data_IF_060245862400
#
_entry.id   IF_060245862400
#
_cell.length_a   1.000
_cell.length_b   1.000
_cell.length_c   1.000
_cell.angle_alpha   90.00
_cell.angle_beta   90.00
_cell.angle_gamma   90.00
#
_symmetry.space_group_name_H-M   'P 1'
#
loop_
_entity.id
_entity.type
_entity.pdbx_description
1 polymer ?
#
# COMPACT_ATOMS: atom_id res chain seq x y z
N UNK A 1 42.69 53.45 17.41
CA UNK A 1 43.96 53.11 16.52
C UNK A 1 44.16 52.71 15.12
N UNK A 2 43.32 53.59 14.02
CA UNK A 2 44.58 53.40 13.14
C UNK A 2 45.02 52.33 12.21
N UNK A 3 44.30 52.03 11.32
CA UNK A 3 45.43 52.15 9.97
C UNK A 3 44.68 51.91 8.67
N UNK A 4 44.39 52.54 7.57
CA UNK A 4 44.85 53.24 6.22
C UNK A 4 45.76 51.55 5.44
N UNK A 5 45.74 51.18 4.30
CA UNK A 5 44.72 51.93 2.91
C UNK A 5 45.26 50.74 2.15
N UNK A 6 44.99 50.20 0.95
CA UNK A 6 44.98 51.35 -0.81
C UNK A 6 43.94 50.49 -1.47
N UNK A 7 43.49 51.24 -2.12
CA UNK A 7 42.89 51.63 -4.11
C UNK A 7 44.00 50.95 -4.69
N UNK A 8 43.43 50.33 -5.91
CA UNK A 8 43.40 50.68 -7.16
C UNK A 8 42.53 50.70 -8.34
N UNK A 9 42.52 51.87 -8.68
CA UNK A 9 41.33 52.11 -10.06
C UNK A 9 42.21 51.95 -11.48
N UNK A 10 41.18 51.79 -12.67
CA UNK A 10 41.26 52.12 -13.65
C UNK A 10 40.28 51.64 -14.75
N UNK A 11 39.96 52.34 -15.49
CA UNK A 11 39.39 53.01 -16.15
C UNK A 11 40.14 52.97 -17.74
N UNK A 12 39.24 53.25 -18.74
CA UNK A 12 39.53 53.76 -20.39
C UNK A 12 38.06 52.75 -21.01
N UNK A 13 36.73 53.85 -21.53
CA UNK A 13 36.78 54.81 -22.60
C UNK A 13 36.93 54.60 -24.10
N UNK A 14 36.13 53.93 -24.63
CA UNK A 14 35.79 55.29 -26.07
C UNK A 14 35.27 54.13 -27.26
N UNK A 15 34.99 54.84 -28.47
CA UNK A 15 33.62 55.29 -28.64
C UNK A 15 33.02 55.25 -30.24
N UNK A 16 31.41 56.04 -29.91
CA UNK A 16 31.24 56.68 -31.04
C UNK A 16 31.53 56.11 -32.67
N UNK A 17 30.41 56.04 -33.82
CA UNK A 17 30.27 56.42 -34.87
C UNK A 17 29.46 55.25 -35.31
N UNK A 18 28.39 55.55 -36.58
CA UNK A 18 27.57 57.24 -37.34
C UNK A 18 26.14 56.25 -37.86
N UNK A 19 25.77 57.02 -38.22
CA UNK A 19 24.33 56.98 -39.57
C UNK A 19 24.71 56.74 -40.81
N UNK A 20 23.94 56.37 -41.45
CA UNK A 20 23.78 57.14 -43.13
C UNK A 20 22.66 56.23 -43.56
N UNK A 21 21.34 56.89 -44.24
CA UNK A 21 20.51 56.87 -44.78
C UNK A 21 20.46 55.93 -46.50
N UNK A 22 19.21 55.50 -46.29
CA UNK A 22 18.84 55.15 -47.81
C UNK A 22 17.03 54.21 -48.10
N UNK A 23 16.08 55.48 -48.60
CA UNK A 23 15.10 54.88 -49.02
C UNK A 23 14.91 55.99 -50.40
N UNK A 24 14.05 55.97 -51.12
CA UNK A 24 13.19 55.58 -51.70
C UNK A 24 12.77 54.52 -52.81
N UNK A 25 12.27 53.41 -53.40
CA UNK A 25 10.97 53.82 -54.96
C UNK A 25 10.03 53.28 -54.67
N UNK A 26 8.87 54.15 -55.66
CA UNK A 26 7.72 54.17 -55.30
C UNK A 26 7.64 53.58 -56.68
N UNK A 27 6.68 52.82 -57.17
CA UNK A 27 5.54 52.33 -58.38
C UNK A 27 4.39 51.28 -58.48
N UNK A 28 3.27 52.65 -58.67
CA UNK A 28 2.38 51.94 -59.17
C UNK A 28 2.14 51.24 -60.28
N UNK A 29 1.35 50.33 -60.47
CA UNK A 29 0.81 49.76 -61.33
C UNK A 29 -0.83 49.00 -61.20
N UNK A 30 -1.72 48.99 -61.38
CA UNK A 30 -3.46 48.40 -61.02
C UNK A 30 -3.27 47.16 -62.21
N UNK A 31 -4.40 46.39 -61.36
CA UNK A 31 -5.54 46.16 -61.77
C UNK A 31 -5.79 44.56 -61.69
N UNK A 32 -6.92 44.33 -60.47
CA UNK A 32 -7.65 43.21 -60.98
C UNK A 32 -7.69 41.64 -60.67
N UNK A 33 -7.72 40.89 -59.96
CA UNK A 33 -8.78 39.80 -59.38
C UNK A 33 -9.39 39.44 -58.90
N UNK A 34 -10.77 39.63 -57.92
CA UNK A 34 -11.45 38.97 -57.40
C UNK A 34 -11.13 37.61 -57.68
N UNK A 35 -10.80 37.25 -55.94
CA UNK A 35 -11.24 35.85 -55.99
C UNK A 35 -12.01 35.78 -54.51
N UNK A 36 -13.13 35.71 -54.90
CA UNK A 36 -14.05 34.98 -53.51
C UNK A 36 -13.86 33.69 -52.64
N UNK A 37 -13.14 33.82 -51.59
CA UNK A 37 -12.94 32.26 -51.11
C UNK A 37 -14.29 32.29 -49.95
N UNK A 38 -14.62 31.47 -50.59
CA UNK A 38 -16.02 30.78 -49.88
C UNK A 38 -15.35 30.01 -48.77
N UNK A 39 -16.48 30.72 -47.83
CA UNK A 39 -16.34 30.25 -46.17
C UNK A 39 -16.96 28.89 -46.16
N UNK A 40 -16.27 27.48 -46.40
CA UNK A 40 -16.45 26.49 -46.17
C UNK A 40 -16.27 26.11 -44.65
N UNK A 41 -17.33 26.75 -43.51
CA UNK A 41 -17.49 26.11 -42.36
C UNK A 41 -17.60 24.69 -42.15
N UNK A 42 -16.16 23.84 -42.07
CA UNK A 42 -15.66 22.48 -41.02
C UNK A 42 -16.61 22.62 -40.16
N UNK A 43 -17.83 22.52 -39.77
CA UNK A 43 -18.58 21.62 -38.51
C UNK A 43 -17.23 21.12 -37.59
N UNK A 44 -16.21 21.31 -36.58
CA UNK A 44 -16.35 20.82 -35.24
C UNK A 44 -16.67 20.13 -34.95
N UNK A 45 -17.00 18.63 -35.18
CA UNK A 45 -18.25 18.09 -34.11
C UNK A 45 -16.84 17.90 -33.29
N UNK A 46 -17.03 18.34 -32.05
CA UNK A 46 -16.66 17.89 -31.10
C UNK A 46 -16.96 16.56 -30.39
N UNK A 47 -15.85 15.36 -30.99
CA UNK A 47 -16.20 14.30 -30.59
C UNK A 47 -15.79 14.53 -28.81
N UNK A 48 -16.96 14.36 -27.61
CA UNK A 48 -16.98 13.93 -27.26
C UNK A 48 -16.66 12.98 -26.57
N UNK A 49 -15.52 12.27 -26.27
CA UNK A 49 -14.83 11.19 -26.24
C UNK A 49 -15.60 10.67 -24.66
N UNK A 50 -16.37 10.49 -24.39
CA UNK A 50 -17.19 9.67 -23.18
C UNK A 50 -15.76 9.04 -22.69
N UNK A 51 -15.22 9.63 -21.55
CA UNK A 51 -14.40 9.02 -21.13
C UNK A 51 -14.58 7.64 -20.36
N UNK A 52 -14.42 6.78 -20.38
CA UNK A 52 -15.38 5.81 -19.65
C UNK A 52 -14.64 4.96 -18.54
N UNK A 53 -15.30 5.76 -16.99
CA UNK A 53 -14.49 6.11 -15.95
C UNK A 53 -14.65 4.86 -15.34
N UNK A 54 -13.46 3.52 -15.79
CA UNK A 54 -13.17 2.56 -14.86
C UNK A 54 -12.99 2.54 -13.54
N UNK A 55 -14.25 2.13 -12.78
CA UNK A 55 -13.97 2.02 -11.26
C UNK A 55 -13.65 0.51 -11.33
N UNK A 56 -12.50 0.63 -9.89
CA UNK A 56 -11.77 -0.12 -9.30
C UNK A 56 -12.93 -1.44 -9.00
N UNK A 57 -12.83 -2.78 -9.16
CA UNK A 57 -14.17 -3.50 -8.28
C UNK A 57 -13.92 -3.53 -6.89
N UNK A 58 -14.79 -3.73 -6.45
CA UNK A 58 -15.14 -3.53 -4.98
C UNK A 58 -16.11 -5.20 -4.55
N UNK A 59 -14.94 -5.40 -3.53
CA UNK A 59 -15.73 -6.64 -2.64
C UNK A 59 -16.23 -6.72 -1.46
N UNK A 60 -16.72 -7.85 -1.20
CA UNK A 60 -17.41 -7.88 0.00
C UNK A 60 -17.33 -8.75 0.86
N UNK A 61 -16.88 -8.99 2.08
CA UNK A 61 -16.53 -10.36 3.12
C UNK A 61 -17.56 -10.17 4.37
N UNK A 62 -18.67 -11.16 4.93
CA UNK A 62 -18.89 -11.35 5.44
C UNK A 62 -18.48 -12.31 6.84
N UNK A 63 -18.04 -11.57 8.05
CA UNK A 63 -17.43 -12.52 8.82
C UNK A 63 -18.70 -12.77 10.21
N UNK A 64 -18.53 -13.59 11.13
CA UNK A 64 -19.08 -13.52 12.37
C UNK A 64 -18.37 -14.09 13.33
N UNK A 65 -17.88 -13.09 14.32
CA UNK A 65 -17.68 -13.48 16.01
C UNK A 65 -18.30 -13.86 16.56
N UNK A 66 -18.39 -15.63 17.29
CA UNK A 66 -19.45 -15.39 18.45
C UNK A 66 -19.46 -14.50 19.43
N UNK A 67 -20.79 -14.83 20.24
CA UNK A 67 -20.11 -14.01 21.69
C UNK A 67 -18.87 -14.64 22.41
N UNK A 68 -18.86 -14.39 23.41
CA UNK A 68 -17.33 -14.24 24.48
C UNK A 68 -16.32 -15.38 23.38
N UNK A 69 -15.92 -14.66 22.46
CA UNK A 69 -14.88 -15.09 21.40
C UNK A 69 -13.95 -14.59 21.01
N UNK A 70 -13.19 -15.19 20.15
CA UNK A 70 -12.05 -14.79 19.61
C UNK A 70 -12.17 -15.44 18.26
N UNK A 71 -12.00 -14.41 16.91
CA UNK A 71 -11.76 -14.53 15.76
C UNK A 71 -10.05 -14.09 15.22
N UNK A 72 -9.59 -14.86 14.41
CA UNK A 72 -7.90 -15.00 13.62
C UNK A 72 -8.79 -14.01 12.78
N UNK A 73 -8.48 -12.78 12.27
CA UNK A 73 -9.07 -11.80 10.91
C UNK A 73 -7.87 -11.35 10.71
N UNK A 74 -7.78 -10.99 9.08
CA UNK A 74 -7.29 -10.26 8.49
C UNK A 74 -8.25 -9.63 7.33
N UNK A 75 -7.35 -8.39 6.76
CA UNK A 75 -8.35 -7.93 6.05
C UNK A 75 -7.96 -8.40 3.99
N UNK A 76 -9.08 -8.64 3.67
CA UNK A 76 -8.92 -9.35 2.38
C UNK A 76 -9.04 -8.25 1.23
N UNK A 77 -9.07 -6.75 1.46
CA UNK A 77 -9.11 -6.23 0.50
C UNK A 77 -8.33 -4.53 0.79
N UNK A 78 -8.43 -3.59 -0.21
CA UNK A 78 -7.83 -2.10 0.16
C UNK A 78 -8.69 -1.41 0.42
N UNK A 79 -8.07 0.03 1.19
CA UNK A 79 -9.23 0.70 0.87
C UNK A 79 -9.43 1.65 -0.23
N UNK A 80 -10.02 2.17 -1.23
CA UNK A 80 -9.96 3.01 -1.92
C UNK A 80 -9.11 4.05 -2.11
N UNK A 81 -8.44 3.59 -3.39
CA UNK A 81 -6.89 4.45 -3.57
C UNK A 81 -7.52 5.83 -3.67
N UNK A 82 -6.99 7.12 -3.35
CA UNK A 82 -6.90 8.65 -3.19
C UNK A 82 -5.96 9.09 -4.50
N UNK A 83 -5.05 7.90 -5.04
CA UNK A 83 -4.27 8.68 -5.93
C UNK A 83 -3.25 7.17 -6.68
N UNK A 84 -4.11 7.61 -7.99
CA UNK A 84 -2.68 6.77 -9.08
C UNK A 84 -1.65 6.95 -10.03
N UNK A 85 -1.00 7.32 -10.28
CA UNK A 85 0.86 7.36 -10.58
C UNK A 85 1.80 6.86 -11.16
N UNK A 86 2.19 7.15 -11.85
CA UNK A 86 3.43 6.94 -12.37
C UNK A 86 4.17 7.52 -11.79
N UNK A 87 5.66 6.42 -11.51
CA UNK A 87 7.03 7.21 -10.99
C UNK A 87 8.02 8.17 -11.58
N UNK A 88 7.99 9.03 -11.41
CA UNK A 88 8.89 10.33 -12.51
C UNK A 88 10.26 10.29 -11.69
N UNK A 89 10.91 9.85 -10.27
CA UNK A 89 12.01 9.48 -9.78
C UNK A 89 11.62 9.56 -8.85
N UNK A 90 13.08 8.62 -8.32
CA UNK A 90 13.31 8.50 -6.76
C UNK A 90 14.50 8.78 -6.32
N UNK A 91 14.60 9.56 -4.81
CA UNK A 91 15.91 9.65 -4.52
C UNK A 91 16.26 9.66 -2.63
N UNK A 92 16.38 8.16 -2.70
CA UNK A 92 16.56 7.79 -1.07
C UNK A 92 15.32 7.36 -1.05
N UNK A 93 14.92 8.06 -0.30
CA UNK A 93 13.38 7.21 0.08
C UNK A 93 12.03 8.26 -0.35
N UNK A 94 12.43 9.26 -1.09
CA UNK A 94 11.25 10.46 -1.79
C UNK A 94 11.18 10.07 -3.08
N UNK A 95 9.74 9.29 -3.30
CA UNK A 95 9.26 9.08 -4.75
C UNK A 95 8.85 10.20 -5.27
N UNK A 96 8.85 10.81 -6.19
CA UNK A 96 8.59 11.77 -6.89
C UNK A 96 7.17 10.89 -8.14
N UNK A 97 6.49 11.27 -8.15
CA UNK A 97 5.28 11.22 -9.09
C UNK A 97 5.22 11.89 -10.39
N UNK A 98 5.04 11.58 -11.61
CA UNK A 98 4.49 12.29 -12.72
C UNK A 98 3.88 12.96 -12.69
N UNK A 99 3.57 14.25 -13.79
CA UNK A 99 3.06 15.51 -13.03
C UNK A 99 2.58 16.18 -12.06
N UNK A 100 1.40 16.86 -12.07
CA UNK A 100 1.35 17.67 -10.82
C UNK A 100 0.71 16.73 -9.92
N UNK A 101 0.09 16.55 -9.14
CA UNK A 101 -0.78 16.09 -7.83
C UNK A 101 -1.48 16.64 -7.36
N UNK A 102 -1.08 18.26 -7.19
CA UNK A 102 -1.62 19.36 -6.18
C UNK A 102 -2.02 19.60 -5.17
N UNK A 103 -1.17 18.52 -4.07
CA UNK A 103 -1.49 17.67 -2.75
C UNK A 103 -0.93 19.38 -1.98
N UNK A 104 -1.62 19.33 -1.01
CA UNK A 104 -0.85 20.24 -0.06
C UNK A 104 -0.01 19.16 1.11
N UNK A 105 0.73 19.97 1.55
CA UNK A 105 2.08 19.24 1.74
C UNK A 105 1.43 18.70 3.06
N UNK A 106 2.22 17.58 3.72
CA UNK A 106 1.35 16.41 4.82
C UNK A 106 -0.19 16.22 4.18
N UNK A 107 -0.71 16.47 3.39
CA UNK A 107 -2.05 15.99 3.55
C UNK A 107 -2.22 14.55 3.32
N UNK A 108 -0.99 13.96 3.04
CA UNK A 108 -1.26 12.28 3.30
C UNK A 108 -0.62 11.57 4.45
N UNK A 109 -0.23 12.70 5.58
CA UNK A 109 -0.10 12.11 7.40
C UNK A 109 -1.06 12.21 8.05
N UNK A 110 -0.98 11.85 9.33
CA UNK A 110 -2.28 11.58 9.73
C UNK A 110 -1.75 12.68 10.97
N UNK A 111 -2.49 13.54 11.27
CA UNK A 111 -2.61 14.56 12.01
C UNK A 111 -4.24 14.91 12.43
N UNK A 112 -4.25 14.33 14.21
CA UNK A 112 -5.26 14.30 14.78
C UNK A 112 -6.70 15.88 14.32
N UNK A 113 -8.04 15.34 14.49
CA UNK A 113 -8.67 16.72 13.94
C UNK A 113 -8.61 17.15 12.28
N UNK A 114 -7.29 16.94 11.84
CA UNK A 114 -7.07 17.78 10.86
C UNK A 114 -7.19 16.54 9.23
N UNK A 115 -6.68 15.45 9.40
CA UNK A 115 -6.36 14.00 8.53
C UNK A 115 -6.09 13.72 9.38
N UNK A 116 -7.78 12.39 9.58
CA UNK A 116 -7.62 11.24 10.69
C UNK A 116 -6.81 9.64 9.84
N UNK A 117 -6.60 9.78 8.49
CA UNK A 117 -6.05 8.52 8.25
C UNK A 117 -4.65 8.82 8.21
N UNK A 118 -4.13 7.86 8.52
CA UNK A 118 -2.50 7.06 7.77
C UNK A 118 -2.12 6.56 6.13
N UNK A 119 -1.47 7.09 5.08
CA UNK A 119 -1.87 6.50 4.15
C UNK A 119 -0.13 5.73 4.36
N UNK A 120 -0.12 4.53 2.82
CA UNK A 120 0.80 4.18 2.10
C UNK A 120 0.84 3.94 0.76
N UNK A 121 1.86 3.78 0.11
CA UNK A 121 2.20 3.60 -1.06
C UNK A 121 2.31 2.44 -1.13
N UNK A 122 1.08 2.01 -2.73
CA UNK A 122 1.47 0.47 -3.20
C UNK A 122 1.95 0.65 -4.52
N UNK A 123 2.87 -0.37 -4.80
CA UNK A 123 3.84 -0.62 -6.16
C UNK A 123 2.78 -0.96 -6.72
N UNK A 124 2.29 -0.57 -7.84
CA UNK A 124 1.57 -1.80 -8.74
C UNK A 124 1.98 -2.37 -10.02
N UNK A 125 2.97 -2.15 -10.17
CA UNK A 125 3.40 -2.78 -11.37
C UNK A 125 4.98 -2.99 -10.71
N UNK A 126 5.76 -3.52 -11.74
CA UNK A 126 6.93 -4.16 -11.93
C UNK A 126 7.51 -5.06 -11.48
N UNK A 127 8.57 -5.21 -10.60
CA UNK A 127 9.68 -6.20 -10.19
C UNK A 127 9.24 -6.28 -8.97
N UNK A 128 8.84 -4.99 -8.15
CA UNK A 128 8.51 -4.28 -6.57
C UNK A 128 7.01 -4.38 -6.70
N UNK A 129 5.97 -5.34 -7.23
CA UNK A 129 4.81 -5.11 -7.72
C UNK A 129 3.90 -5.74 -6.43
N UNK A 130 3.32 -5.57 -5.46
CA UNK A 130 2.47 -5.72 -4.04
C UNK A 130 3.13 -4.91 -3.22
N UNK A 131 4.29 -4.04 -3.29
CA UNK A 131 5.14 -3.38 -1.88
C UNK A 131 4.24 -2.43 -1.55
N UNK A 132 4.11 -2.41 -0.41
CA UNK A 132 3.61 -1.23 0.10
C UNK A 132 4.36 -0.83 1.56
N UNK A 133 4.83 0.49 1.44
CA UNK A 133 5.59 1.43 1.89
C UNK A 133 4.66 2.36 2.49
N UNK A 134 4.78 2.92 4.12
CA UNK A 134 3.76 4.06 4.78
C UNK A 134 4.34 5.08 4.55
N UNK A 135 3.49 5.81 3.96
CA UNK A 135 3.90 7.67 3.38
C UNK A 135 3.91 8.56 5.21
N UNK A 136 5.23 9.17 5.03
CA UNK A 136 5.61 9.68 6.75
C UNK A 136 5.99 10.99 6.13
N UNK A 137 6.16 11.82 4.82
CA UNK A 137 6.00 13.21 4.64
C UNK A 137 4.87 13.12 2.97
N UNK A 138 4.66 14.35 3.02
CA UNK A 138 4.57 14.35 1.22
C UNK A 138 4.81 15.96 1.19
N UNK A 139 5.05 16.45 -0.31
CA UNK A 139 5.45 17.80 -0.85
C UNK A 139 3.62 17.87 -1.63
N UNK A 140 4.15 18.62 -2.70
CA UNK A 140 3.19 18.86 -3.87
C UNK A 140 3.31 17.96 -4.93
N UNK A 141 4.00 16.81 -4.79
CA UNK A 141 4.38 16.35 -6.23
C UNK A 141 4.99 15.03 -5.90
N UNK A 142 5.55 15.13 -4.61
CA UNK A 142 6.46 13.79 -4.51
C UNK A 142 6.18 12.94 -2.49
N UNK A 143 6.12 11.99 -2.29
CA UNK A 143 6.06 11.32 -1.01
C UNK A 143 7.17 10.99 -0.44
N UNK A 144 7.56 10.88 1.06
CA UNK A 144 8.38 10.43 1.51
C UNK A 144 7.88 8.99 1.93
N UNK A 145 8.52 7.96 2.22
CA UNK A 145 8.05 6.64 2.53
C UNK A 145 9.27 6.03 3.25
N UNK A 146 8.52 5.15 3.83
CA UNK A 146 9.32 4.23 5.13
C UNK A 146 8.88 2.93 4.96
N UNK A 147 9.86 2.26 3.84
CA UNK A 147 10.09 0.57 3.34
C UNK A 147 9.63 -0.27 4.89
N UNK A 148 9.45 -1.21 5.27
CA UNK A 148 9.52 -2.32 6.17
C UNK A 148 10.95 -2.99 6.18
N UNK A 149 11.52 -3.18 6.93
CA UNK A 149 12.65 -4.22 7.48
C UNK A 149 13.26 -5.06 6.17
N UNK A 150 14.04 -4.62 5.51
CA UNK A 150 13.75 -5.81 4.20
C UNK A 150 13.27 -5.69 3.04
N UNK A 151 13.00 -4.53 2.91
CA UNK A 151 12.72 -4.34 1.47
C UNK A 151 13.32 -2.38 1.30
N UNK A 152 13.75 -2.11 -0.38
CA UNK A 152 14.15 -1.13 -0.32
C UNK A 152 12.94 -0.88 -2.02
N UNK A 153 13.55 0.49 -1.88
CA UNK A 153 13.09 0.99 -3.51
C UNK A 153 13.82 0.87 -4.47
N UNK A 154 15.04 -0.03 -4.34
CA UNK A 154 15.81 -0.84 -5.67
C UNK A 154 14.82 -1.05 -6.51
N UNK A 155 15.08 -1.02 -8.10
CA UNK A 155 14.85 -1.84 -9.01
C UNK A 155 13.26 -1.77 -9.35
N UNK A 156 12.84 -0.11 -8.97
CA UNK A 156 12.00 0.33 -9.24
C UNK A 156 11.65 1.06 -10.59
N UNK A 157 11.32 0.97 -11.38
CA UNK A 157 11.50 1.72 -12.44
C UNK A 157 10.61 2.82 -12.46
N UNK A 158 11.71 3.91 -12.77
CA UNK A 158 11.49 5.63 -13.03
C UNK A 158 12.05 6.42 -14.64
N UNK A 159 10.80 6.95 -14.75
CA UNK A 159 10.86 8.00 -15.85
C UNK A 159 11.75 8.53 -16.55
N UNK A 160 12.56 9.23 -15.24
CA UNK A 160 14.20 9.83 -15.18
C UNK A 160 15.29 9.09 -15.62
N UNK A 161 15.04 7.41 -14.98
CA UNK A 161 15.68 6.96 -15.39
C UNK A 161 15.77 5.70 -16.81
N UNK A 162 14.18 5.20 -17.02
CA UNK A 162 14.18 4.45 -18.26
C UNK A 162 13.25 4.97 -19.11
N UNK A 163 13.37 6.53 -19.26
CA UNK A 163 12.34 7.12 -20.53
C UNK A 163 10.78 7.09 -20.22
N UNK A 164 10.40 7.95 -21.38
CA UNK A 164 8.68 8.31 -20.79
C UNK A 164 8.04 7.47 -20.77
N UNK A 165 7.03 7.00 -20.16
CA UNK A 165 5.97 5.73 -19.87
C UNK A 165 6.78 4.54 -19.66
N UNK A 166 8.00 4.72 -19.06
CA UNK A 166 8.54 3.48 -18.66
C UNK A 166 8.47 3.27 -17.16
N UNK A 167 8.03 4.49 -16.33
CA UNK A 167 7.87 4.39 -14.72
C UNK A 167 6.91 3.39 -13.88
N UNK A 168 7.49 2.57 -12.59
CA UNK A 168 6.47 2.01 -12.07
C UNK A 168 5.19 2.45 -12.17
N UNK A 169 3.74 2.16 -11.56
CA UNK A 169 2.54 2.92 -11.34
C UNK A 169 2.73 2.27 -9.64
N UNK A 170 1.78 3.45 -9.00
CA UNK A 170 1.88 3.01 -7.64
C UNK A 170 0.16 3.69 -7.36
N UNK A 171 -0.43 3.30 -5.83
CA UNK A 171 -1.64 3.56 -5.51
C UNK A 171 -1.00 4.03 -4.38
N UNK A 172 -1.86 5.13 -3.55
CA UNK A 172 -1.72 5.98 -2.16
C UNK A 172 -3.12 5.33 -1.92
N UNK A 173 -3.16 4.44 -0.88
CA UNK A 173 -4.09 3.89 -0.47
C UNK A 173 -3.93 3.88 1.37
N UNK A 174 -5.23 4.38 1.86
CA UNK A 174 -5.10 4.56 3.45
C UNK A 174 -4.84 3.39 4.22
N UNK A 175 -4.67 3.18 5.83
CA UNK A 175 -4.49 2.22 5.75
C UNK A 175 -5.95 1.56 6.65
N UNK A 176 -5.86 0.27 6.65
CA UNK A 176 -7.52 0.08 7.72
C UNK A 176 -6.83 0.67 9.18
N UNK A 177 -8.49 1.26 9.84
CA UNK A 177 -8.63 1.59 11.45
C UNK A 177 -9.66 0.60 11.85
N UNK A 178 -9.53 0.54 12.92
CA UNK A 178 -10.78 0.11 13.79
C UNK A 178 -11.97 0.80 13.47
N UNK A 179 -11.69 2.22 13.56
CA UNK A 179 -13.17 2.59 13.26
C UNK A 179 -13.56 2.53 11.60
N UNK A 180 -12.57 2.19 10.23
CA UNK A 180 -12.78 2.08 9.08
C UNK A 180 -13.79 0.85 8.74
N UNK A 181 -12.75 -0.18 9.41
CA UNK A 181 -12.99 -1.59 9.22
C UNK A 181 -14.14 -1.91 9.92
N UNK A 182 -14.76 -1.67 11.21
CA UNK A 182 -15.94 -1.88 12.20
C UNK A 182 -16.65 -1.10 11.87
N UNK A 183 -17.86 -0.71 10.88
CA UNK A 183 -18.26 0.37 10.12
C UNK A 183 -19.50 0.35 11.06
N UNK A 184 -20.14 -0.94 12.16
CA UNK A 184 -21.24 -1.12 13.06
C UNK A 184 -20.78 -0.26 14.46
N UNK A 185 -21.51 -0.19 15.09
CA UNK A 185 -21.35 0.18 16.57
C UNK A 185 -20.96 -1.29 17.32
N UNK A 186 -20.12 -1.90 17.56
CA UNK A 186 -19.09 -2.64 18.56
C UNK A 186 -19.82 -2.90 19.71
N UNK A 187 -19.94 -4.25 20.58
CA UNK A 187 -20.36 -3.95 21.58
C UNK A 187 -19.38 -3.33 22.60
N UNK A 188 -19.61 -3.06 23.71
CA UNK A 188 -18.46 -2.07 25.09
C UNK A 188 -17.68 -3.79 25.45
N UNK A 189 -16.41 -3.39 25.16
CA UNK A 189 -15.45 -4.04 25.98
C UNK A 189 -14.99 -5.22 24.44
N UNK A 190 -15.59 -5.14 23.45
CA UNK A 190 -14.85 -5.83 22.25
C UNK A 190 -13.46 -5.13 21.80
N UNK A 191 -12.36 -6.36 21.16
CA UNK A 191 -10.99 -5.34 21.22
C UNK A 191 -10.73 -6.51 20.25
N UNK A 192 -9.15 -5.29 19.90
CA UNK A 192 -8.65 -5.89 18.49
C UNK A 192 -7.13 -6.02 19.32
N UNK A 193 -6.63 -7.35 19.26
CA UNK A 193 -5.67 -7.82 19.27
C UNK A 193 -4.16 -7.82 18.55
N UNK A 194 -3.26 -6.79 18.18
CA UNK A 194 -2.41 -7.15 17.50
C UNK A 194 -1.28 -8.27 17.86
N UNK A 195 -0.69 -8.27 16.97
CA UNK A 195 1.01 -9.35 17.35
C UNK A 195 1.99 -8.91 17.01
N UNK A 196 2.95 -8.81 17.85
CA UNK A 196 4.54 -8.03 17.56
C UNK A 196 4.64 -8.24 16.24
N UNK A 197 5.36 -7.85 15.03
CA UNK A 197 5.74 -7.97 13.65
C UNK A 197 7.57 -7.75 13.75
N UNK A 198 7.98 -7.65 14.59
CA UNK A 198 9.43 -7.18 14.87
C UNK A 198 10.30 -8.37 16.23
N UNK A 199 9.15 -9.01 16.56
CA UNK A 199 10.13 -9.75 18.10
C UNK A 199 10.07 -10.88 18.03
N UNK A 200 11.10 -11.61 18.41
CA UNK A 200 11.68 -13.17 18.29
C UNK A 200 10.32 -14.01 18.66
N UNK A 201 10.03 -15.44 18.46
CA UNK A 201 9.40 -16.18 18.62
C UNK A 201 7.87 -16.81 18.33
N UNK A 202 7.88 -17.39 19.08
CA UNK A 202 6.23 -18.37 18.94
C UNK A 202 5.09 -17.86 19.94
N UNK A 203 4.02 -18.33 19.41
CA UNK A 203 2.73 -17.75 20.68
C UNK A 203 2.85 -16.34 21.14
N UNK A 204 3.76 -15.68 20.57
CA UNK A 204 3.94 -14.12 21.37
C UNK A 204 2.76 -13.68 21.87
N UNK A 205 2.80 -12.74 23.37
CA UNK A 205 1.29 -12.04 23.44
C UNK A 205 1.26 -11.17 22.14
N UNK A 206 0.57 -10.29 22.46
CA UNK A 206 -0.03 -9.16 21.86
C UNK A 206 0.33 -7.94 22.15
N UNK A 207 1.10 -7.18 21.37
CA UNK A 207 1.84 -6.10 21.97
C UNK A 207 0.98 -5.13 21.94
N UNK A 208 -0.25 -4.45 21.01
CA UNK A 208 -1.33 -3.71 21.46
C UNK A 208 -2.19 -4.27 21.49
N UNK A 209 -3.30 -3.55 22.39
CA UNK A 209 -4.75 -3.64 22.28
C UNK A 209 -5.24 -2.63 22.71
N UNK A 210 -6.08 -2.78 21.47
CA UNK A 210 -7.05 -1.77 21.52
C UNK A 210 -8.38 -2.15 21.90
N UNK A 211 -9.71 -1.33 22.35
CA UNK A 211 -10.50 -1.78 23.37
C UNK A 211 -11.81 -0.53 23.07
N UNK A 212 -13.02 -1.14 22.45
CA UNK A 212 -13.61 -0.19 22.43
C UNK A 212 -14.60 0.16 24.03
N UNK A 213 -14.82 0.85 23.84
CA UNK A 213 -15.34 1.79 25.07
C UNK A 213 -16.67 2.20 25.28
N UNK A 214 -17.62 1.79 24.07
CA UNK A 214 -19.03 2.37 23.78
C UNK A 214 -19.23 3.58 22.90
N UNK A 215 -17.88 4.14 22.77
CA UNK A 215 -17.66 5.40 21.75
C UNK A 215 -16.61 5.69 20.93
N UNK A 216 -15.55 5.54 21.10
CA UNK A 216 -14.05 4.94 20.97
C UNK A 216 -13.18 3.98 21.32
N UNK A 217 -12.52 3.69 19.83
CA UNK A 217 -11.57 2.89 20.32
C UNK A 217 -10.60 3.27 20.82
N UNK A 218 -9.83 2.89 22.18
CA UNK A 218 -8.86 3.31 23.20
C UNK A 218 -7.34 1.87 23.03
N UNK A 219 -6.87 2.76 23.35
CA UNK A 219 -5.26 2.12 23.90
C UNK A 219 -5.00 2.80 25.17
N UNK A 220 -4.93 1.89 25.87
CA UNK A 220 -3.63 2.87 27.27
C UNK A 220 -4.76 4.08 27.71
N UNK A 221 -6.25 4.46 27.56
CA UNK A 221 -6.50 5.25 27.62
C UNK A 221 -6.54 6.34 26.63
N UNK A 222 -5.91 6.25 25.43
CA UNK A 222 -5.67 7.21 24.32
C UNK A 222 -6.73 6.78 23.50
N UNK A 223 -7.53 7.90 22.53
CA UNK A 223 -8.00 7.70 21.42
C UNK A 223 -7.62 6.73 20.61
N UNK A 224 -7.89 5.80 19.87
CA UNK A 224 -7.54 4.88 19.01
C UNK A 224 -8.14 4.32 17.65
N UNK A 225 -9.05 5.56 17.69
CA UNK A 225 -10.09 5.20 16.79
C UNK A 225 -9.31 4.99 14.69
N UNK A 226 -8.25 5.85 14.87
CA UNK A 226 -7.89 6.22 13.83
C UNK A 226 -5.95 5.59 13.72
N UNK A 227 -6.45 4.21 14.35
CA UNK A 227 -4.83 3.07 14.65
C UNK A 227 -4.46 2.61 13.51
N UNK A 228 -3.68 2.63 12.65
CA UNK A 228 -3.19 2.07 11.50
C UNK A 228 -2.96 0.80 11.71
N UNK A 229 -3.83 -0.31 11.11
CA UNK A 229 -3.43 -1.85 10.63
C UNK A 229 -3.08 -2.15 9.36
N UNK A 230 -1.83 -2.82 9.90
CA UNK A 230 -1.05 -3.05 9.23
C UNK A 230 -1.16 -4.23 7.95
N UNK A 231 -0.91 -3.82 6.96
CA UNK A 231 -1.28 -4.65 5.24
C UNK A 231 -0.96 -5.98 5.20
N UNK A 232 -1.72 -6.58 5.21
CA UNK A 232 -1.30 -8.49 4.93
C UNK A 232 -1.08 -8.88 6.47
N UNK A 233 -1.24 -8.36 7.46
CA UNK A 233 -1.13 -8.37 9.11
C UNK A 233 -2.93 -9.46 9.32
N UNK A 234 -2.40 -10.56 10.30
CA UNK A 234 -3.44 -10.90 10.82
C UNK A 234 -3.59 -10.37 12.61
N UNK A 235 -4.75 -10.38 13.05
CA UNK A 235 -5.05 -9.67 14.23
C UNK A 235 -6.17 -10.50 14.72
N UNK A 236 -6.46 -10.72 16.58
CA UNK A 236 -7.77 -10.98 17.00
C UNK A 236 -8.79 -10.10 17.36
N UNK A 237 -9.47 -10.60 16.96
CA UNK A 237 -10.73 -9.94 16.82
C UNK A 237 -11.77 -10.56 18.29
N UNK A 238 -11.62 -9.57 19.39
CA UNK A 238 -12.13 -10.20 20.69
C UNK A 238 -13.08 -10.45 20.75
N UNK A 239 -14.36 -10.92 20.78
CA UNK A 239 -15.86 -10.15 20.98
C UNK A 239 -16.07 -11.06 22.58
N UNK A 240 -16.20 -9.60 23.32
CA UNK A 240 -16.22 -10.06 25.31
C UNK A 240 -17.64 -9.49 25.56
N UNK A 241 -18.97 -9.42 24.23
CA UNK A 241 -20.39 -9.65 24.54
C UNK A 241 -20.81 -11.22 24.82
N UNK A 242 -22.31 -10.96 24.62
CA UNK A 242 -22.61 -12.88 24.92
C UNK A 242 -23.51 -12.97 23.25
N UNK A 243 -23.92 -11.59 22.87
CA UNK A 243 -24.26 -11.46 21.52
C UNK A 243 -23.05 -11.83 20.87
N UNK A 244 -23.23 -12.42 19.31
CA UNK A 244 -22.42 -12.24 17.85
C UNK A 244 -21.82 -10.99 17.49
N UNK A 245 -21.08 -10.91 16.95
CA UNK A 245 -20.35 -9.64 16.56
C UNK A 245 -20.09 -10.27 14.99
N UNK A 246 -21.10 -9.08 14.08
CA UNK A 246 -21.17 -9.15 12.29
C UNK A 246 -19.97 -8.33 11.95
N UNK A 247 -19.07 -9.00 11.21
CA UNK A 247 -18.24 -7.74 10.53
C UNK A 247 -18.59 -8.07 8.91
N UNK A 248 -18.54 -6.41 8.41
CA UNK A 248 -18.82 -6.96 6.91
C UNK A 248 -17.28 -5.49 6.52
N UNK A 249 -16.46 -6.56 6.23
CA UNK A 249 -15.14 -5.90 5.00
C UNK A 249 -15.96 -5.96 3.94
N UNK A 250 -15.35 -4.55 3.21
CA UNK A 250 -16.12 -3.91 1.77
C UNK A 250 -14.58 -3.02 1.72
N UNK A 251 -13.95 -3.11 0.00
CA UNK A 251 -13.33 -2.67 -0.23
C UNK A 251 -12.47 -2.68 -1.61
N UNK A 252 -11.76 -2.15 -2.24
CA UNK A 252 -11.32 -2.47 -3.75
C UNK A 252 -10.94 -4.00 -3.35
N UNK A 253 -10.78 -4.44 -4.68
CA UNK A 253 -10.06 -5.51 -4.56
C UNK A 253 -8.69 -5.13 -5.01
N UNK A 254 -7.95 -6.56 -4.81
CA UNK A 254 -6.29 -6.33 -5.17
C UNK A 254 -6.10 -6.73 -6.71
N UNK A 255 -5.96 -5.70 -7.39
CA UNK A 255 -5.34 -5.83 -8.73
C UNK A 255 -4.08 -6.01 -9.32
N UNK A 256 -3.16 -6.38 -8.08
CA UNK A 256 -1.78 -6.56 -8.10
C UNK A 256 -1.82 -8.06 -7.46
N UNK A 257 -0.13 -8.32 -7.40
CA UNK A 257 0.44 -9.18 -6.86
C UNK A 257 0.28 -9.03 -4.75
N UNK A 258 -0.08 -10.00 -4.65
CA UNK A 258 -0.39 -10.54 -3.33
C UNK A 258 1.48 -9.83 -2.72
N UNK A 259 2.25 -9.02 -1.69
CA UNK A 259 3.51 -9.75 -1.21
C UNK A 259 3.22 -9.22 0.18
N UNK A 260 3.81 -9.78 0.97
CA UNK A 260 4.37 -10.04 2.39
C UNK A 260 5.92 -10.37 2.66
N UNK A 261 6.28 -9.86 3.79
CA UNK A 261 7.66 -10.46 3.92
C UNK A 261 7.58 -11.21 5.36
N UNK A 262 8.22 -12.69 5.32
CA UNK A 262 8.26 -13.92 6.17
C UNK A 262 9.67 -13.36 7.15
N UNK A 263 9.78 -13.23 8.30
CA UNK A 263 11.12 -12.88 8.85
C UNK A 263 11.39 -14.25 9.84
N UNK A 264 12.66 -14.04 10.10
CA UNK A 264 13.19 -14.83 10.99
C UNK A 264 14.21 -13.99 12.08
N UNK A 265 13.84 -13.49 12.89
CA UNK A 265 14.41 -12.67 13.99
C UNK A 265 16.13 -12.98 14.71
N UNK A 266 15.85 -14.36 14.63
CA UNK A 266 17.33 -15.36 16.23
C UNK A 266 17.07 -16.22 14.92
N UNK A 267 18.15 -16.99 14.43
CA UNK A 267 18.89 -17.97 14.03
C UNK A 267 18.57 -19.25 14.81
N UNK A 268 18.42 -19.79 14.04
CA UNK A 268 17.71 -21.30 14.63
C UNK A 268 16.78 -21.24 15.41
N UNK A 269 16.09 -20.14 15.61
CA UNK A 269 14.80 -20.50 16.88
C UNK A 269 13.72 -20.49 15.38
N UNK A 270 12.15 -21.07 15.94
CA UNK A 270 10.90 -21.08 15.58
C UNK A 270 10.18 -19.82 15.64
N UNK A 271 9.97 -18.95 14.64
CA UNK A 271 9.07 -17.95 14.35
C UNK A 271 7.80 -17.95 13.87
N UNK A 272 7.01 -17.30 14.49
CA UNK A 272 5.41 -17.09 14.30
C UNK A 272 5.44 -15.83 13.48
N UNK A 273 4.40 -15.86 12.45
CA UNK A 273 4.17 -14.89 10.93
C UNK A 273 2.81 -14.62 11.19
N UNK A 274 2.12 -13.68 11.50
CA UNK A 274 1.16 -12.97 11.52
C UNK A 274 0.60 -12.53 10.68
N UNK A 275 -0.12 -13.78 9.24
CA UNK A 275 -0.41 -12.83 8.24
C UNK A 275 -2.11 -13.10 7.65
N UNK A 276 -2.47 -12.14 6.80
CA UNK A 276 -3.42 -13.13 5.97
C UNK A 276 -3.03 -12.56 4.53
N UNK A 277 -3.91 -13.55 3.36
CA UNK A 277 -3.97 -13.43 2.30
C UNK A 277 -5.38 -12.50 1.75
N UNK A 278 -4.43 -11.40 0.89
CA UNK A 278 -5.47 -10.32 0.63
C UNK A 278 -5.64 -10.82 -1.18
N UNK A 279 -7.00 -11.94 -0.60
CA UNK A 279 -7.83 -11.79 -1.68
C UNK A 279 -9.19 -12.14 -1.45
N UNK A 280 -10.49 -11.90 -2.11
CA UNK A 280 -11.55 -11.83 -1.51
C UNK A 280 -12.80 -13.30 -2.06
N UNK A 281 -11.52 -14.22 -2.94
CA UNK A 281 -12.19 -15.05 -3.15
C UNK A 281 -10.73 -16.39 -2.34
N UNK A 282 -11.29 -17.75 -2.30
CA UNK A 282 -10.58 -18.83 -1.32
C UNK A 282 -9.16 -18.78 -2.46
N UNK A 283 -8.16 -18.91 -1.76
CA UNK A 283 -6.90 -19.72 -2.26
C UNK A 283 -6.42 -20.93 -1.77
N UNK A 284 -5.85 -21.70 -2.60
CA UNK A 284 -5.33 -23.25 -2.25
C UNK A 284 -4.13 -22.88 -1.48
N UNK A 285 -3.85 -23.90 -0.81
CA UNK A 285 -2.17 -23.63 -0.30
C UNK A 285 -1.43 -24.13 -0.71
N UNK A 286 -1.49 -24.78 -2.12
CA UNK A 286 -0.74 -25.70 -2.59
C UNK A 286 0.04 -24.13 -3.77
N UNK A 287 -0.78 -23.36 -4.35
CA UNK A 287 -0.50 -22.45 -5.01
C UNK A 287 0.33 -20.97 -4.70
N UNK A 288 0.40 -21.03 -3.06
CA UNK A 288 0.68 -19.99 -2.59
C UNK A 288 2.35 -19.60 -2.93
N UNK A 289 3.08 -20.73 -3.69
CA UNK A 289 4.14 -20.22 -3.99
C UNK A 289 5.42 -19.67 -3.31
N UNK A 290 5.35 -20.26 -2.10
CA UNK A 290 6.08 -19.62 -1.00
C UNK A 290 7.53 -20.62 -0.88
N UNK A 291 8.70 -19.99 -0.96
CA UNK A 291 9.78 -20.65 -0.38
C UNK A 291 9.73 -21.35 0.65
N UNK A 292 9.47 -22.20 0.83
CA UNK A 292 8.99 -22.89 1.83
C UNK A 292 10.08 -24.01 2.21
N UNK A 293 10.07 -24.14 3.73
CA UNK A 293 11.27 -25.22 4.18
C UNK A 293 10.37 -26.61 4.93
N UNK A 294 11.25 -27.79 4.54
CA UNK A 294 10.16 -29.01 5.64
C UNK A 294 10.40 -28.27 6.56
N UNK A 295 8.96 -28.35 7.39
CA UNK A 295 8.75 -28.73 8.60
C UNK A 295 8.28 -27.23 9.07
N UNK A 296 8.29 -26.55 8.10
CA UNK A 296 7.50 -25.06 8.12
C UNK A 296 5.81 -25.49 8.31
N UNK A 297 5.04 -24.48 9.25
CA UNK A 297 3.45 -25.06 9.49
C UNK A 297 2.82 -23.85 9.42
N UNK A 298 1.66 -23.81 8.79
CA UNK A 298 0.32 -23.17 8.58
C UNK A 298 -0.38 -23.42 9.81
N UNK A 299 -0.65 -22.73 11.03
CA UNK A 299 -1.83 -22.89 12.16
C UNK A 299 -3.03 -21.64 11.26
N UNK A 300 -3.89 -22.82 12.13
CA UNK A 300 -5.26 -22.52 11.54
C UNK A 300 -5.92 -22.26 12.90
N UNK A 301 -6.76 -21.59 13.14
CA UNK A 301 -8.17 -21.40 14.21
C UNK A 301 -9.24 -21.52 13.25
N UNK A 302 -10.22 -21.90 14.58
CA UNK A 302 -11.96 -21.87 13.54
C UNK A 302 -12.23 -21.13 14.38
N UNK A 303 -12.73 -20.37 13.39
CA UNK A 303 -12.97 -18.41 13.70
C UNK A 303 -14.56 -18.86 14.23
N UNK A 304 -15.26 -20.28 13.82
CA UNK A 304 -16.79 -20.27 14.16
C UNK A 304 -16.78 -20.77 15.86
N UNK A 305 -15.62 -21.65 16.28
CA UNK A 305 -16.07 -22.24 17.53
C UNK A 305 -15.81 -20.86 18.33
N UNK A 306 -16.54 -21.51 19.42
CA UNK A 306 -17.02 -20.49 20.53
C UNK A 306 -15.81 -20.75 21.41
N UNK A 307 -15.26 -19.42 22.15
CA UNK A 307 -14.14 -19.04 23.35
C UNK A 307 -13.20 -18.17 23.13
N UNK A 308 -12.02 -17.98 23.93
CA UNK A 308 -11.14 -16.84 23.89
C UNK A 308 -10.17 -17.81 24.31
N UNK A 309 -8.69 -17.37 23.61
CA UNK A 309 -7.03 -17.74 23.67
C UNK A 309 -7.38 -19.14 23.42
N UNK A 310 -8.41 -19.55 22.30
CA UNK A 310 -8.43 -21.11 21.16
C UNK A 310 -7.28 -21.55 21.08
N UNK A 311 -6.92 -22.75 21.21
CA UNK A 311 -5.83 -23.43 20.42
C UNK A 311 -6.24 -23.56 18.86
N UNK A 312 -5.02 -23.70 18.17
CA UNK A 312 -5.12 -24.02 16.85
C UNK A 312 -6.02 -25.07 16.51
N UNK A 313 -6.91 -25.00 15.81
CA UNK A 313 -7.86 -25.59 16.03
C UNK A 313 -7.35 -27.21 14.18
N UNK A 314 -6.04 -26.55 13.19
CA UNK A 314 -5.59 -27.63 12.69
C UNK A 314 -3.68 -26.89 12.67
N UNK A 315 -2.94 -27.82 12.18
CA UNK A 315 -1.78 -27.31 12.02
C UNK A 315 -1.02 -28.61 10.69
N UNK A 316 -0.67 -27.11 9.71
CA UNK A 316 -0.37 -27.82 8.13
C UNK A 316 1.10 -28.22 8.32
N UNK A 317 1.94 -28.58 7.79
CA UNK A 317 3.12 -29.11 7.66
C UNK A 317 3.47 -29.34 6.37
N UNK A 318 4.20 -28.45 6.22
CA UNK A 318 5.27 -28.67 4.96
C UNK A 318 6.32 -29.74 5.64
N UNK A 319 6.22 -30.55 3.93
CA UNK A 319 7.23 -31.71 3.80
C UNK A 319 8.28 -31.47 2.94
N UNK A 320 8.72 -30.66 2.28
CA UNK A 320 8.99 -30.48 1.01
C UNK A 320 8.77 -30.06 -0.59
N UNK A 321 7.37 -31.06 -0.43
CA UNK A 321 6.97 -30.85 -1.67
C UNK A 321 5.74 -30.73 -1.69
N UNK A 322 4.80 -30.99 -0.26
CA UNK A 322 3.52 -30.63 -0.07
C UNK A 322 3.06 -30.35 1.53
N UNK A 323 1.73 -29.48 1.59
CA UNK A 323 1.06 -29.60 2.64
C UNK A 323 0.16 -30.25 3.21
N UNK A 324 0.34 -30.62 4.30
CA UNK A 324 -0.12 -32.16 4.85
C UNK A 324 -0.53 -32.01 6.22
N UNK A 325 -1.88 -32.16 6.25
CA UNK A 325 -2.46 -32.53 7.63
C UNK A 325 -3.02 -33.82 7.78
N UNK A 326 -2.05 -34.09 9.37
CA UNK A 326 -2.12 -35.90 9.64
C UNK A 326 -1.62 -36.78 8.44
N UNK A 327 -0.76 -36.05 7.72
CA UNK A 327 0.25 -36.84 6.47
C UNK A 327 -0.64 -37.05 5.30
N UNK A 328 -1.78 -36.27 5.24
CA UNK A 328 -2.60 -36.29 4.14
C UNK A 328 -2.26 -35.34 3.09
N UNK A 329 -2.08 -35.09 2.04
CA UNK A 329 -1.85 -34.14 0.97
C UNK A 329 -3.08 -33.10 0.91
N UNK A 330 -2.89 -31.48 1.14
CA UNK A 330 -3.82 -31.17 1.47
C UNK A 330 -3.62 -29.72 -0.19
N UNK A 331 -2.43 -29.91 -0.52
CA UNK A 331 -2.63 -28.86 -1.25
C UNK A 331 -3.40 -27.82 -2.48
N UNK A 332 -4.94 -29.08 -2.60
CA UNK A 332 -5.55 -28.43 -3.63
C UNK A 332 -6.89 -28.30 -2.37
N UNK A 333 -7.21 -29.16 -1.73
CA UNK A 333 -8.32 -28.98 -0.54
C UNK A 333 -8.37 -28.48 0.56
N UNK A 334 -7.16 -27.91 1.03
CA UNK A 334 -7.37 -26.82 1.97
C UNK A 334 -6.64 -25.38 1.34
N UNK A 335 -7.82 -24.60 1.75
CA UNK A 335 -7.78 -23.45 1.18
C UNK A 335 -7.79 -22.40 2.08
N UNK A 336 -7.48 -21.29 2.15
CA UNK A 336 -7.19 -19.48 2.84
C UNK A 336 -8.22 -19.24 2.29
N UNK A 337 -9.30 -18.90 3.25
CA UNK A 337 -10.09 -18.28 3.52
C UNK A 337 -10.53 -16.62 3.11
N UNK A 338 -11.07 -16.01 2.50
CA UNK A 338 -11.22 -14.35 2.68
C UNK A 338 -11.89 -14.03 3.76
N UNK A 339 -10.86 -13.10 4.22
CA UNK A 339 -11.03 -12.29 5.92
C UNK A 339 -10.61 -13.05 7.10
N UNK A 340 -9.98 -14.34 7.24
CA UNK A 340 -9.09 -15.32 7.96
C UNK A 340 -8.12 -14.64 7.98
N UNK A 341 -7.32 -14.97 9.06
CA UNK A 341 -5.63 -14.72 9.55
C UNK A 341 -5.08 -15.73 10.10
N UNK A 342 -4.16 -16.01 9.61
CA UNK A 342 -3.48 -17.85 10.05
C UNK A 342 -1.83 -16.75 10.43
N UNK A 343 -1.27 -18.35 10.73
CA UNK A 343 -0.06 -18.06 11.90
C UNK A 343 1.11 -18.70 10.84
N UNK A 344 1.71 -18.21 9.87
CA UNK A 344 3.05 -18.93 9.44
C UNK A 344 4.18 -18.81 10.27
N UNK A 345 4.37 -20.62 11.21
CA UNK A 345 5.11 -20.65 11.84
C UNK A 345 6.77 -21.04 11.03
N UNK A 346 7.74 -20.71 10.69
CA UNK A 346 8.94 -20.72 10.38
C UNK A 346 9.83 -21.88 11.16
N UNK A 347 9.65 -22.70 10.48
CA UNK A 347 10.88 -24.22 11.11
C UNK A 347 12.25 -23.19 10.78
N UNK A 348 13.22 -22.73 11.27
CA UNK A 348 14.04 -21.88 10.97
C UNK A 348 14.94 -22.95 11.62
N UNK A 349 15.49 -23.58 10.68
CA UNK A 349 16.93 -24.21 10.68
C UNK A 349 18.36 -23.51 10.08
N UNK A 350 18.24 -22.47 9.68
CA UNK A 350 19.08 -21.91 9.33
C UNK A 350 19.47 -20.67 10.64
N UNK A 351 21.27 -21.09 10.62
CA UNK A 351 21.92 -20.51 11.58
C UNK A 351 21.93 -18.67 11.19
N UNK A 352 21.39 -18.35 10.65
CA UNK A 352 21.07 -17.02 10.48
C UNK A 352 20.00 -15.90 10.15
N UNK A 353 19.28 -14.99 10.33
CA UNK A 353 17.85 -14.59 10.13
C UNK A 353 17.86 -14.31 8.84
N UNK A 354 16.42 -15.18 8.17
CA UNK A 354 15.97 -15.12 7.02
C UNK A 354 15.12 -13.53 6.97
N UNK A 355 14.79 -13.29 5.23
CA UNK A 355 14.02 -12.25 5.03
C UNK A 355 13.46 -13.29 4.15
N UNK A 356 12.51 -13.16 3.58
CA UNK A 356 11.62 -14.19 2.69
C UNK A 356 10.42 -12.75 2.10
N UNK A 357 10.79 -12.87 0.95
CA UNK A 357 9.42 -12.35 0.27
C UNK A 357 8.79 -13.16 -0.59
N UNK A 358 7.37 -12.77 0.27
CA UNK A 358 6.14 -13.96 -0.32
C UNK A 358 5.66 -13.13 -1.59
N UNK A 359 6.06 -13.46 -2.61
CA UNK A 359 5.08 -12.56 -3.51
C UNK A 359 4.19 -13.94 -4.42
N UNK A 360 2.62 -13.57 -4.73
CA UNK A 360 1.75 -14.71 -5.40
C UNK A 360 0.75 -13.65 -6.17
N UNK A 361 0.33 -13.89 -7.29
CA UNK A 361 -0.56 -13.47 -8.17
C UNK A 361 -2.33 -14.36 -7.64
N UNK A 362 -2.91 -13.10 -7.41
CA UNK A 362 -4.05 -13.88 -7.16
C UNK A 362 -5.04 -15.08 -8.26
N UNK A 363 -5.24 -16.29 -7.75
CA UNK A 363 -5.81 -16.98 -8.98
C UNK A 363 -7.30 -16.28 -9.83
N UNK A 364 -7.68 -14.76 -9.65
CA UNK A 364 -8.72 -14.16 -10.30
C UNK A 364 -8.51 -13.58 -11.49
N UNK A 365 -6.40 -13.22 -11.20
CA UNK A 365 -5.69 -13.03 -12.04
C UNK A 365 -4.75 -13.10 -13.18
N UNK A 366 -5.23 -14.67 -12.89
CA UNK A 366 -4.62 -15.57 -13.41
C UNK A 366 -5.48 -15.78 -14.98
#
# INVERSE_FOLDING_TARGET
MQSRASNHQALGTSGVRKSIFGAPSCGKFRKNLVLAATFAGLGMAAFSQTQEVATDPVGFVKLTVPGQSDAVLAVPFYRASVHKGMIQSINGSEIVLSGSTGWAVNQLVFSAGVQNNSYAVLISSGVKEGMIAKITANSTNSITVQPKVGDDLSQILTIAANGPQSGDLVDIVPFWTPTSLITGVPNVGTQILIKPTDSPGINLSSQTTLVYNGTSWIQSASNANHYPLEFGQSFVLRNNATSPLVLAMSGGVPMNKFRTLIRTFTAANRQDVWFGYSSPIPEAVGNLGLGFSPGDQLVVYDNATVGKNKSASQTLVYNGTAWLLGGSNVNTTFFLQPGNGYVFRKNNAALTNQIITWESLPSYLD
#
